data_IF_230954869647
#
_entry.id   IF_230954869647
#
_cell.length_a   1.000
_cell.length_b   1.000
_cell.length_c   1.000
_cell.angle_alpha   90.00
_cell.angle_beta   90.00
_cell.angle_gamma   90.00
#
_symmetry.space_group_name_H-M   'P 1'
#
loop_
_entity.id
_entity.type
_entity.pdbx_description
1 polymer ?
#
# COMPACT_ATOMS: atom_id res chain seq x y z
N UNK A 1 -17.71 -24.44 -32.66
CA UNK A 1 -18.61 -23.87 -30.94
C UNK A 1 -17.01 -23.92 -30.11
N UNK A 2 -16.37 -24.82 -29.90
CA UNK A 2 -15.51 -24.89 -29.02
C UNK A 2 -14.28 -24.30 -29.06
N UNK A 3 -13.59 -23.55 -30.41
CA UNK A 3 -12.68 -22.73 -31.03
C UNK A 3 -12.63 -21.55 -30.37
N UNK A 4 -14.28 -20.80 -30.97
CA UNK A 4 -14.76 -19.56 -30.54
C UNK A 4 -14.53 -19.39 -29.14
N UNK A 5 -14.70 -20.46 -28.29
CA UNK A 5 -14.85 -20.22 -26.70
C UNK A 5 -13.25 -20.22 -26.10
N UNK A 6 -13.12 -20.92 -26.65
CA UNK A 6 -10.79 -20.75 -26.52
C UNK A 6 -10.64 -19.55 -26.54
N UNK A 7 -10.95 -18.67 -28.11
CA UNK A 7 -10.26 -17.50 -28.28
C UNK A 7 -10.63 -16.76 -27.63
N UNK A 8 -11.98 -16.16 -26.95
CA UNK A 8 -13.03 -15.53 -25.93
C UNK A 8 -11.97 -15.49 -24.77
N UNK A 9 -11.66 -16.59 -24.49
CA UNK A 9 -11.00 -17.01 -23.13
C UNK A 9 -9.60 -16.11 -23.05
N UNK A 10 -8.81 -16.46 -24.32
CA UNK A 10 -7.34 -16.04 -24.70
C UNK A 10 -7.52 -14.66 -24.82
N UNK A 11 -8.10 -14.54 -25.36
CA UNK A 11 -8.69 -12.38 -25.44
C UNK A 11 -8.85 -12.06 -24.00
N UNK A 12 -9.77 -12.28 -23.15
CA UNK A 12 -9.85 -12.16 -21.83
C UNK A 12 -8.24 -11.98 -21.16
N UNK A 13 -7.85 -12.89 -21.24
CA UNK A 13 -6.47 -13.31 -20.33
C UNK A 13 -5.93 -12.48 -20.66
N UNK A 14 -5.31 -12.05 -22.16
CA UNK A 14 -4.48 -11.19 -22.61
C UNK A 14 -4.62 -9.81 -22.04
N UNK A 15 -5.76 -9.45 -22.36
CA UNK A 15 -6.79 -7.95 -21.81
C UNK A 15 -5.97 -7.71 -20.22
N UNK A 16 -6.58 -8.99 -19.60
CA UNK A 16 -6.28 -8.87 -18.06
C UNK A 16 -4.71 -8.90 -17.75
N UNK A 17 -3.70 -9.66 -18.41
CA UNK A 17 -2.31 -9.24 -18.27
C UNK A 17 -1.71 -8.22 -18.86
N UNK A 18 -2.65 -7.32 -20.00
CA UNK A 18 -1.97 -5.84 -19.85
C UNK A 18 -2.37 -4.85 -19.35
N UNK A 19 -3.44 -4.78 -18.93
CA UNK A 19 -3.65 -4.35 -17.81
C UNK A 19 -2.79 -4.14 -16.59
N UNK A 20 -2.81 -5.34 -15.78
CA UNK A 20 -1.94 -5.43 -14.71
C UNK A 20 -0.71 -5.12 -14.87
N UNK A 21 -0.06 -5.21 -16.51
CA UNK A 21 1.34 -4.74 -16.80
C UNK A 21 1.25 -3.12 -17.02
N UNK A 22 0.14 -2.67 -17.29
CA UNK A 22 0.49 -1.18 -17.04
C UNK A 22 0.12 -0.58 -15.87
N UNK A 23 -0.55 -1.20 -15.16
CA UNK A 23 -1.01 -0.57 -13.45
C UNK A 23 0.28 -0.73 -13.00
N UNK A 24 1.78 -2.04 -13.08
CA UNK A 24 3.07 -2.10 -12.62
C UNK A 24 3.79 -1.44 -13.05
N UNK A 25 3.63 -0.61 -14.55
CA UNK A 25 4.06 0.27 -15.16
C UNK A 25 4.25 1.67 -14.40
N UNK A 26 3.04 2.35 -14.45
CA UNK A 26 2.56 3.63 -13.49
C UNK A 26 3.05 3.37 -12.25
N UNK A 27 2.84 2.39 -11.69
CA UNK A 27 3.43 1.86 -9.95
C UNK A 27 5.07 2.32 -10.01
N UNK A 28 5.62 1.59 -11.08
CA UNK A 28 7.25 1.59 -11.07
C UNK A 28 7.37 3.26 -11.78
N UNK A 29 6.76 4.07 -11.85
CA UNK A 29 7.53 5.13 -12.80
C UNK A 29 6.50 6.08 -11.55
N UNK A 30 5.71 5.85 -10.39
CA UNK A 30 5.68 7.16 -9.69
C UNK A 30 6.66 6.23 -8.08
N UNK A 31 6.90 5.48 -8.30
CA UNK A 31 7.67 5.16 -6.80
C UNK A 31 9.07 5.50 -7.06
N UNK A 32 9.37 4.91 -8.50
CA UNK A 32 10.68 4.58 -8.54
C UNK A 32 12.12 5.49 -7.93
N UNK A 33 11.80 6.74 -7.78
CA UNK A 33 12.46 7.75 -7.14
C UNK A 33 12.71 7.36 -5.83
N UNK A 34 11.53 6.72 -4.94
CA UNK A 34 11.70 6.95 -3.65
C UNK A 34 11.87 5.29 -3.26
N UNK A 35 11.46 4.29 -4.37
CA UNK A 35 11.76 2.75 -3.78
C UNK A 35 13.92 2.68 -3.80
N UNK A 36 14.15 3.25 -5.11
CA UNK A 36 15.51 2.89 -4.78
C UNK A 36 16.83 4.50 -3.95
N UNK A 37 15.90 5.28 -3.80
CA UNK A 37 16.99 6.34 -2.69
C UNK A 37 16.44 5.82 -1.24
N UNK A 38 17.53 6.56 -0.24
CA UNK A 38 17.29 6.80 1.41
C UNK A 38 16.51 7.32 1.81
N UNK A 39 15.61 7.85 1.39
CA UNK A 39 14.30 8.80 1.65
C UNK A 39 13.24 7.83 1.88
N UNK A 40 12.61 8.19 2.88
CA UNK A 40 11.36 8.10 3.54
C UNK A 40 9.98 8.48 2.42
N UNK A 41 8.82 7.80 2.15
CA UNK A 41 8.16 7.92 1.48
C UNK A 41 7.11 9.00 2.64
N UNK A 42 6.71 10.48 1.67
CA UNK A 42 6.23 11.34 2.35
C UNK A 42 6.92 12.27 3.14
N UNK A 43 6.23 13.29 3.84
CA UNK A 43 7.26 14.42 4.40
C UNK A 43 8.13 14.10 5.85
N UNK A 44 8.72 14.61 6.14
CA UNK A 44 9.74 14.41 7.29
C UNK A 44 9.10 13.93 8.88
N UNK A 45 7.98 14.69 9.03
CA UNK A 45 7.96 14.59 10.47
C UNK A 45 6.90 12.86 10.40
N UNK A 46 5.50 13.23 9.84
CA UNK A 46 4.91 12.25 10.08
C UNK A 46 5.03 10.65 9.10
N UNK A 47 6.26 10.77 8.20
CA UNK A 47 6.73 9.64 7.95
C UNK A 47 7.53 8.96 8.88
N UNK A 48 8.47 10.23 9.61
CA UNK A 48 9.48 9.17 10.63
C UNK A 48 8.88 8.77 11.76
N UNK A 49 7.64 9.02 12.15
CA UNK A 49 6.21 9.02 13.45
C UNK A 49 6.18 7.63 13.34
N UNK A 50 5.23 7.67 11.77
CA UNK A 50 4.59 6.43 11.03
C UNK A 50 5.75 4.99 11.21
N UNK A 51 6.67 5.66 10.84
CA UNK A 51 7.98 4.26 10.49
C UNK A 51 8.17 3.59 11.82
N UNK A 52 7.98 4.74 12.99
CA UNK A 52 8.64 4.24 14.16
C UNK A 52 7.57 3.85 14.92
N UNK A 53 6.95 3.89 14.69
CA UNK A 53 5.11 2.84 15.43
C UNK A 53 5.41 1.73 14.76
N UNK A 54 5.48 1.32 13.11
CA UNK A 54 5.32 0.21 12.53
C UNK A 54 6.66 -0.48 13.05
N UNK A 55 8.02 0.18 13.38
CA UNK A 55 9.03 -0.76 14.53
C UNK A 55 8.74 -1.17 15.71
N UNK A 56 7.90 -0.43 16.39
CA UNK A 56 7.64 -0.33 17.65
C UNK A 56 6.60 -1.98 17.67
N UNK A 57 5.95 -1.67 16.83
CA UNK A 57 4.98 -3.17 16.73
C UNK A 57 5.72 -4.20 16.62
N UNK A 58 7.16 -4.66 15.49
CA UNK A 58 7.98 -5.17 15.28
C UNK A 58 8.45 -5.88 16.65
N UNK A 59 8.70 -4.78 17.29
CA UNK A 59 9.56 -5.04 18.61
C UNK A 59 8.43 -5.62 19.79
N UNK A 60 7.52 -5.02 19.90
CA UNK A 60 6.57 -5.68 20.28
C UNK A 60 5.81 -7.08 20.40
N UNK A 61 5.96 -7.54 18.91
CA UNK A 61 5.66 -9.15 18.46
C UNK A 61 6.58 -10.04 18.57
N UNK A 62 8.22 -9.24 18.41
CA UNK A 62 9.13 -9.96 18.98
C UNK A 62 9.09 -10.21 20.31
N UNK A 63 8.49 -9.34 21.34
CA UNK A 63 8.31 -9.44 22.97
C UNK A 63 9.64 -8.51 23.53
N UNK A 64 10.16 -7.95 22.85
CA UNK A 64 11.19 -6.70 23.07
C UNK A 64 10.64 -5.77 23.87
N UNK A 65 9.26 -5.39 23.48
CA UNK A 65 8.43 -3.90 23.88
C UNK A 65 7.20 -4.78 24.00
N UNK A 66 6.76 -3.27 25.30
CA UNK A 66 5.66 -3.43 25.57
C UNK A 66 4.17 -3.07 24.44
N UNK A 67 3.09 -3.97 24.30
CA UNK A 67 1.98 -3.70 23.58
C UNK A 67 1.61 -2.08 23.72
N UNK A 68 1.77 -2.52 24.47
CA UNK A 68 0.87 -0.96 24.94
C UNK A 68 1.63 0.88 25.07
N UNK A 69 2.72 0.32 25.53
CA UNK A 69 3.58 1.81 25.58
C UNK A 69 4.61 1.86 24.51
N UNK A 70 4.60 3.27 23.74
CA UNK A 70 5.72 3.53 22.56
C UNK A 70 6.38 4.79 23.93
N UNK A 71 7.55 4.67 23.19
CA UNK A 71 8.33 5.73 23.83
C UNK A 71 8.46 6.83 23.45
N UNK A 72 7.48 7.39 22.77
CA UNK A 72 6.88 8.84 22.06
C UNK A 72 6.22 9.91 22.92
N UNK A 73 5.87 9.65 23.86
CA UNK A 73 5.27 10.26 25.41
C UNK A 73 5.62 10.40 26.70
N UNK A 74 6.56 9.68 26.81
CA UNK A 74 7.73 9.36 28.40
C UNK A 74 6.86 10.67 28.92
N UNK A 75 7.11 10.23 30.52
CA UNK A 75 7.40 9.30 30.95
C UNK A 75 5.59 8.49 31.04
N UNK A 76 4.36 8.77 30.03
CA UNK A 76 3.30 8.24 29.94
C UNK A 76 2.92 6.97 29.92
N UNK A 77 2.28 5.99 30.97
CA UNK A 77 1.84 4.84 30.32
C UNK A 77 0.73 5.15 29.14
N UNK A 78 0.62 3.76 28.17
CA UNK A 78 -0.83 3.41 27.35
C UNK A 78 -0.50 4.31 26.23
N UNK A 79 0.56 4.50 25.72
CA UNK A 79 1.05 5.50 24.73
C UNK A 79 0.51 5.25 23.74
N UNK A 80 0.58 4.39 23.00
CA UNK A 80 -0.40 3.59 21.30
C UNK A 80 -1.62 4.09 21.62
N UNK A 81 -2.36 4.51 22.67
CA UNK A 81 -4.08 4.49 22.82
C UNK A 81 -4.15 6.05 22.14
N UNK A 82 -2.83 6.86 21.93
CA UNK A 82 -2.99 8.32 21.75
C UNK A 82 -2.45 8.38 20.42
N UNK A 83 -1.89 6.94 19.66
CA UNK A 83 -1.70 7.48 18.18
C UNK A 83 -2.45 6.82 17.26
N UNK A 84 -1.75 6.91 16.54
CA UNK A 84 -2.44 5.60 15.27
C UNK A 84 -2.08 4.39 15.39
N UNK A 85 -2.82 3.21 15.52
CA UNK A 85 -2.10 2.31 16.13
C UNK A 85 -1.48 1.30 14.26
N UNK A 86 -1.82 1.42 13.45
CA UNK A 86 -0.68 1.19 11.79
C UNK A 86 -0.69 -0.10 12.36
N UNK A 87 -1.52 -0.68 13.17
CA UNK A 87 -1.49 -2.54 12.99
C UNK A 87 -1.62 -3.27 11.71
N UNK A 88 -2.61 -2.80 10.73
CA UNK A 88 -2.73 -3.78 9.18
C UNK A 88 -1.54 -3.43 8.54
N UNK A 89 -0.65 -2.17 8.72
CA UNK A 89 0.91 -1.79 7.89
C UNK A 89 1.70 -2.95 9.03
N UNK A 90 1.99 -2.94 10.19
CA UNK A 90 3.09 -3.30 10.78
C UNK A 90 3.03 -4.81 10.18
N UNK A 91 1.68 -5.47 10.44
CA UNK A 91 1.91 -7.02 10.54
C UNK A 91 2.80 -7.29 8.94
N UNK A 92 2.43 -6.85 7.72
CA UNK A 92 2.88 -7.49 6.47
C UNK A 92 4.72 -6.49 7.27
N UNK A 93 5.23 -5.30 7.14
CA UNK A 93 6.14 -5.21 8.01
C UNK A 93 7.07 -5.92 8.51
N UNK A 94 6.36 -6.04 9.78
CA UNK A 94 6.82 -7.11 10.76
C UNK A 94 7.41 -8.38 9.95
N UNK A 95 6.60 -9.15 9.34
CA UNK A 95 7.42 -10.18 8.52
C UNK A 95 8.56 -9.96 7.30
N UNK A 96 8.65 -8.67 6.69
CA UNK A 96 9.86 -8.20 5.96
C UNK A 96 10.67 -7.99 6.69
N UNK A 97 10.65 -7.68 8.02
CA UNK A 97 11.66 -7.29 9.14
C UNK A 97 12.40 -8.43 10.04
N UNK A 98 11.27 -9.37 10.19
CA UNK A 98 11.97 -11.05 10.41
C UNK A 98 13.13 -11.50 9.67
N UNK A 99 12.95 -11.24 8.39
CA UNK A 99 14.09 -11.58 7.45
C UNK A 99 15.28 -11.00 7.25
N UNK A 100 15.30 -9.92 8.08
CA UNK A 100 16.27 -9.10 7.82
C UNK A 100 16.24 -8.12 7.52
N UNK A 101 15.29 -7.34 6.70
CA UNK A 101 15.12 -6.50 5.99
C UNK A 101 15.75 -5.18 6.86
N UNK A 102 16.15 -3.76 6.16
CA UNK A 102 15.61 -2.77 6.82
C UNK A 102 14.62 -1.82 6.88
N UNK A 103 14.42 -0.97 7.99
CA UNK A 103 13.61 -0.61 8.38
C UNK A 103 12.39 0.18 7.83
N UNK A 104 13.65 1.15 6.63
CA UNK A 104 12.75 2.10 6.02
C UNK A 104 12.64 1.24 4.71
N UNK A 105 13.80 0.55 4.08
CA UNK A 105 13.10 -0.29 3.04
C UNK A 105 11.45 -1.48 3.35
N UNK A 106 11.35 -1.90 4.35
CA UNK A 106 10.53 -2.61 4.85
C UNK A 106 9.38 -1.70 4.82
N UNK A 107 9.38 -0.41 5.01
CA UNK A 107 8.25 0.36 5.20
C UNK A 107 7.36 0.84 3.49
N UNK A 108 8.43 1.60 2.60
CA UNK A 108 8.70 1.64 1.48
C UNK A 108 7.70 0.10 1.07
N UNK A 109 8.59 -0.93 1.14
CA UNK A 109 7.74 -2.32 0.58
C UNK A 109 6.51 -2.18 0.62
N UNK A 110 6.17 -2.20 1.88
CA UNK A 110 4.61 -2.92 2.58
C UNK A 110 3.39 -1.26 1.81
N UNK A 111 3.97 0.24 1.89
CA UNK A 111 3.36 1.34 1.51
C UNK A 111 3.33 0.94 -0.41
N UNK A 112 4.10 0.77 -0.54
CA UNK A 112 4.03 0.70 -2.45
C UNK A 112 2.95 -0.83 -2.63
N UNK A 113 3.05 -1.65 -1.79
CA UNK A 113 2.44 -3.16 -1.79
C UNK A 113 1.01 -2.48 -1.20
N UNK A 114 0.26 -1.93 -0.33
CA UNK A 114 -0.89 -1.40 -0.57
C UNK A 114 -1.50 -0.64 -1.60
N UNK A 115 -0.89 0.07 -1.74
CA UNK A 115 -1.07 1.12 -2.85
C UNK A 115 -1.06 0.08 -4.61
N UNK A 116 -0.44 -0.42 -4.56
CA UNK A 116 -0.21 -1.27 -6.00
C UNK A 116 -1.89 -2.18 -5.87
N UNK A 117 -2.40 -2.95 -4.49
CA UNK A 117 -2.99 -4.13 -4.56
C UNK A 117 -4.86 -3.10 -4.51
N UNK A 118 -4.73 -1.88 -3.67
CA UNK A 118 -5.37 -0.62 -3.89
C UNK A 118 -6.18 -0.34 -5.62
N UNK A 119 -5.11 0.00 -6.27
CA UNK A 119 -5.26 0.48 -7.09
C UNK A 119 -5.68 -1.08 -8.22
N UNK A 120 -4.94 -2.23 -8.07
CA UNK A 120 -5.77 -3.61 -9.01
C UNK A 120 -7.35 -3.93 -8.11
N UNK A 121 -7.50 -3.52 -6.88
CA UNK A 121 -8.56 -3.79 -6.66
C UNK A 121 -9.76 -3.01 -6.75
N UNK A 122 -9.54 -1.55 -7.17
CA UNK A 122 -9.91 -0.25 -7.88
C UNK A 122 -10.49 -0.86 -9.38
N UNK A 123 -9.34 -1.05 -9.97
CA UNK A 123 -9.93 -1.66 -11.63
C UNK A 123 -10.48 -2.97 -11.26
N UNK A 124 -10.84 -3.68 -10.30
CA UNK A 124 -11.59 -5.02 -10.80
C UNK A 124 -13.27 -4.38 -9.85
N UNK A 125 -13.40 -3.55 -9.22
CA UNK A 125 -14.22 -2.80 -8.75
C UNK A 125 -15.04 -2.28 -9.79
N UNK A 126 -14.71 -1.31 -10.21
CA UNK A 126 -14.69 -0.46 -11.82
C UNK A 126 -15.45 -0.97 -13.04
N UNK A 127 -14.31 -2.73 -13.34
CA UNK A 127 -14.55 -3.67 -14.57
C UNK A 127 -15.99 -4.89 -13.98
N UNK A 128 -16.18 -5.04 -12.99
CA UNK A 128 -17.12 -5.99 -11.97
C UNK A 128 -18.46 -5.45 -11.49
N UNK A 129 -18.20 -4.96 -10.89
CA UNK A 129 -19.27 -3.88 -10.08
C UNK A 129 -19.74 -2.51 -11.08
N UNK A 130 -19.45 -2.30 -11.67
CA UNK A 130 -19.80 -1.06 -12.75
C UNK A 130 -19.97 -1.27 -13.93
N UNK A 131 -19.23 -2.63 -14.26
CA UNK A 131 -18.93 -2.91 -15.48
C UNK A 131 -18.76 -1.52 -16.61
N UNK A 132 -17.86 -1.19 -16.18
CA UNK A 132 -17.07 0.13 -16.84
C UNK A 132 -16.00 -0.89 -18.27
N UNK A 133 -15.88 -0.36 -19.04
CA UNK A 133 -15.01 -1.32 -20.01
C UNK A 133 -13.27 -0.71 -19.51
N UNK A 134 -12.65 -1.75 -20.45
CA UNK A 134 -11.36 -1.80 -19.40
C UNK A 134 -10.21 -0.22 -20.09
N UNK A 135 -10.37 0.51 -20.82
CA UNK A 135 -10.12 1.91 -20.83
C UNK A 135 -10.48 2.70 -19.50
N UNK A 136 -11.48 2.65 -19.59
CA UNK A 136 -11.94 3.67 -18.84
C UNK A 136 -12.14 3.21 -17.56
N UNK A 137 -12.27 1.98 -17.11
CA UNK A 137 -11.16 1.43 -15.49
C UNK A 137 -9.97 2.18 -15.54
N UNK A 138 -9.53 1.94 -16.67
CA UNK A 138 -7.68 2.41 -16.16
C UNK A 138 -7.67 3.70 -15.81
N UNK A 139 -8.48 4.34 -16.61
CA UNK A 139 -8.36 5.89 -16.33
C UNK A 139 -9.04 6.68 -15.09
N UNK A 140 -10.12 5.23 -14.38
CA UNK A 140 -10.48 5.58 -13.19
C UNK A 140 -9.20 5.10 -12.38
N UNK A 141 -8.57 4.39 -12.26
CA UNK A 141 -7.36 3.84 -11.39
C UNK A 141 -6.64 5.06 -11.66
N UNK A 142 -5.97 5.75 -12.78
CA UNK A 142 -5.09 7.20 -12.67
C UNK A 142 -5.61 7.87 -11.96
N UNK A 143 -6.90 8.08 -12.09
CA UNK A 143 -7.45 9.42 -11.42
C UNK A 143 -7.29 9.11 -9.85
N UNK A 144 -7.83 7.97 -9.44
CA UNK A 144 -8.25 7.52 -7.99
C UNK A 144 -6.36 7.72 -7.39
N UNK A 145 -5.71 6.18 -8.05
CA UNK A 145 -4.40 5.93 -7.46
C UNK A 145 -3.34 7.33 -7.66
N UNK A 146 -3.13 8.15 -8.46
CA UNK A 146 -2.17 9.01 -9.11
C UNK A 146 -2.68 10.65 -8.53
N UNK A 147 -3.85 11.02 -8.24
CA UNK A 147 -4.51 11.74 -7.50
C UNK A 147 -3.67 12.81 -7.44
N UNK A 148 -3.69 14.58 -7.04
CA UNK A 148 -2.83 15.19 -6.21
C UNK A 148 -3.38 14.90 -4.95
N UNK A 149 -4.64 14.73 -4.88
CA UNK A 149 -5.18 14.92 -3.32
C UNK A 149 -4.04 13.01 -2.75
N UNK A 150 -3.90 11.87 -3.53
CA UNK A 150 -3.38 10.90 -2.51
C UNK A 150 -1.89 11.51 -2.53
N UNK A 151 -1.32 11.93 -3.42
CA UNK A 151 0.08 12.44 -3.56
C UNK A 151 0.58 13.66 -2.10
N UNK A 152 -0.28 14.52 -1.79
CA UNK A 152 0.01 15.20 -0.98
C UNK A 152 -0.11 14.55 0.57
N UNK A 153 -1.46 13.22 0.89
CA UNK A 153 -1.49 12.90 1.75
C UNK A 153 -0.28 11.69 2.37
N UNK A 154 0.64 11.13 1.26
CA UNK A 154 1.58 10.00 1.18
C UNK A 154 2.27 10.05 2.58
N UNK A 155 2.64 10.75 2.94
CA UNK A 155 3.14 10.48 4.41
C UNK A 155 2.45 10.24 5.44
N UNK A 156 1.38 10.47 4.99
CA UNK A 156 -0.09 9.87 6.34
C UNK A 156 -0.49 8.71 6.15
N UNK A 157 0.15 7.41 6.44
CA UNK A 157 0.16 5.90 6.47
C UNK A 157 -1.15 5.72 6.87
N UNK A 158 -1.86 6.55 7.50
CA UNK A 158 -3.32 5.63 7.98
C UNK A 158 -4.36 6.00 6.75
N UNK A 159 -4.08 6.93 6.22
CA UNK A 159 -4.61 7.17 4.68
C UNK A 159 -4.69 6.96 3.49
N UNK A 160 -3.10 6.04 3.41
CA UNK A 160 -3.10 5.41 2.70
C UNK A 160 -4.07 3.74 2.49
N UNK A 161 -4.26 3.36 3.91
CA UNK A 161 -5.78 2.78 3.72
C UNK A 161 -7.01 3.34 2.96
N UNK A 162 -6.74 4.29 2.68
CA UNK A 162 -7.43 4.65 1.28
C UNK A 162 -7.72 4.06 0.36
N UNK A 163 -6.76 3.40 -0.01
CA UNK A 163 -6.25 2.20 -1.38
C UNK A 163 -7.22 1.19 -1.36
N UNK A 164 -7.78 0.52 0.31
CA UNK A 164 -8.36 -0.62 0.52
C UNK A 164 -9.98 -0.63 0.51
N UNK A 165 -10.49 1.18 0.38
CA UNK A 165 -11.54 1.14 -0.19
C UNK A 165 -12.42 0.17 -0.76
N UNK A 166 -12.18 0.06 -2.35
CA UNK A 166 -12.52 -0.82 -3.83
C UNK A 166 -12.61 -2.09 -2.69
N UNK A 167 -12.32 -2.73 -2.09
CA UNK A 167 -12.11 -4.28 -1.01
C UNK A 167 -13.29 -4.35 -0.28
N UNK A 168 -13.92 -3.43 0.45
CA UNK A 168 -14.86 -3.20 0.96
C UNK A 168 -16.30 -2.87 -0.14
#
# INVERSE_FOLDING_TARGET
METTEKSNRLAKIISTVVVLAIIAGLEYLFFAKVLFSDALIGETNDSRLNNLLVEHWFHAFTGKESFSVVNIFYPMPDTVAFTDMLVGFAIPYSILRAFGMNMFLANKIVLIAFHIFGSYTFYYLLKRKFKIDSFWSLVGVVIFSYSSAYYVRIGHTQLMAISLIPIL
#
